data_IF_735762454474
#
_entry.id   IF_735762454474
#
_cell.length_a   1.000
_cell.length_b   1.000
_cell.length_c   1.000
_cell.angle_alpha   90.00
_cell.angle_beta   90.00
_cell.angle_gamma   90.00
#
_symmetry.space_group_name_H-M   'P 1'
#
loop_
_entity.id
_entity.type
_entity.pdbx_description
1 polymer ?
#
# COMPACT_ATOMS: atom_id res chain seq x y z
N UNK A 1 -8.75 10.24 9.57
CA UNK A 1 -8.77 10.34 8.42
C UNK A 1 -10.15 9.72 7.38
N UNK A 2 -11.03 9.95 6.61
CA UNK A 2 -12.05 9.97 5.89
C UNK A 2 -11.75 9.67 4.05
N UNK A 3 -11.59 7.99 3.80
CA UNK A 3 -11.33 7.48 2.70
C UNK A 3 -12.51 7.23 1.56
N UNK A 4 -13.73 7.61 1.59
CA UNK A 4 -14.79 7.67 0.90
C UNK A 4 -15.58 6.44 1.59
N UNK A 5 -15.16 5.54 2.17
CA UNK A 5 -15.85 4.31 3.15
C UNK A 5 -16.26 4.59 4.11
N UNK A 6 -14.81 4.25 4.99
CA UNK A 6 -14.35 4.21 6.27
C UNK A 6 -14.12 5.66 7.33
N UNK A 7 -14.41 5.66 8.28
CA UNK A 7 -13.63 6.74 9.40
C UNK A 7 -12.47 5.98 9.64
N UNK A 8 -11.47 6.37 9.31
CA UNK A 8 -9.91 5.45 10.33
C UNK A 8 -10.18 7.04 11.19
N UNK A 9 -10.25 6.18 12.77
CA UNK A 9 -10.07 7.40 13.89
C UNK A 9 -8.55 7.19 14.31
N UNK A 10 -7.49 8.45 14.35
CA UNK A 10 -6.43 8.01 14.74
C UNK A 10 -6.12 8.58 16.27
N UNK A 11 -6.44 7.31 16.86
CA UNK A 11 -5.81 7.58 18.30
C UNK A 11 -4.14 7.90 18.56
N UNK A 12 -3.65 8.84 18.27
CA UNK A 12 -2.50 9.53 18.63
C UNK A 12 -1.94 9.32 20.24
N UNK A 13 -1.09 8.03 20.61
CA UNK A 13 -0.53 8.31 22.24
C UNK A 13 0.18 9.80 21.83
N UNK A 14 0.69 10.78 21.83
CA UNK A 14 1.66 11.69 22.08
C UNK A 14 2.19 11.53 23.65
N UNK A 15 3.60 11.37 23.80
CA UNK A 15 4.18 11.69 25.12
C UNK A 15 3.58 12.96 25.54
N UNK A 16 3.95 13.51 26.82
CA UNK A 16 2.70 14.67 27.62
C UNK A 16 2.97 15.65 27.15
N UNK A 17 4.61 15.88 26.47
CA UNK A 17 4.78 17.15 26.19
C UNK A 17 5.29 17.79 25.04
N UNK A 18 4.65 17.07 23.89
CA UNK A 18 4.71 17.47 22.83
C UNK A 18 3.24 17.60 21.84
N UNK A 19 2.44 18.56 22.39
CA UNK A 19 1.11 18.98 22.29
C UNK A 19 1.36 20.43 21.77
N UNK A 20 0.92 20.06 20.03
CA UNK A 20 1.07 21.31 19.13
C UNK A 20 -0.57 21.55 18.93
N UNK A 21 -1.07 22.82 19.72
CA UNK A 21 -2.55 23.33 19.63
C UNK A 21 -2.80 23.80 18.24
N UNK A 22 -1.63 24.32 17.34
CA UNK A 22 -2.27 24.97 16.05
C UNK A 22 -2.52 23.91 15.17
N UNK A 23 -2.12 22.53 15.22
CA UNK A 23 -2.06 21.42 14.41
C UNK A 23 -3.54 20.95 14.78
N UNK A 24 -4.04 20.91 16.41
CA UNK A 24 -5.23 20.11 16.35
C UNK A 24 -6.41 21.62 16.43
N UNK A 25 -6.11 22.42 16.61
CA UNK A 25 -6.99 24.03 15.81
C UNK A 25 -7.31 23.59 14.35
N UNK A 26 -6.56 23.22 13.70
CA UNK A 26 -6.60 23.40 11.95
C UNK A 26 -7.69 21.78 12.06
N UNK A 27 -7.57 20.71 12.18
CA UNK A 27 -8.50 19.75 12.35
C UNK A 27 -9.59 20.17 13.05
N UNK A 28 -9.76 20.50 14.28
CA UNK A 28 -11.20 21.13 14.67
C UNK A 28 -11.63 21.76 13.97
N UNK A 29 -11.17 22.84 13.62
CA UNK A 29 -11.66 23.75 12.75
C UNK A 29 -12.25 23.05 11.12
N UNK A 30 -11.81 22.29 10.71
CA UNK A 30 -11.86 21.11 9.67
C UNK A 30 -12.84 20.49 9.71
N UNK A 31 -13.39 19.71 11.13
CA UNK A 31 -14.30 19.02 11.48
C UNK A 31 -15.77 19.50 11.46
N UNK A 32 -15.50 20.63 12.19
CA UNK A 32 -16.88 21.54 12.80
C UNK A 32 -17.47 22.14 11.66
N UNK A 33 -17.24 22.27 10.65
CA UNK A 33 -17.77 22.86 9.01
C UNK A 33 -19.06 21.69 9.14
N UNK A 34 -18.33 20.23 9.09
CA UNK A 34 -19.28 19.27 8.97
C UNK A 34 -20.18 18.77 9.77
N UNK A 35 -20.48 19.17 10.93
CA UNK A 35 -21.20 19.20 12.14
C UNK A 35 -22.78 20.27 11.97
N UNK A 36 -23.28 20.14 11.05
CA UNK A 36 -24.80 20.80 10.94
C UNK A 36 -25.29 19.32 10.54
N UNK A 37 -25.95 18.55 11.47
CA UNK A 37 -27.35 17.89 11.78
C UNK A 37 -26.75 16.76 12.48
N UNK A 38 -26.62 16.29 13.84
CA UNK A 38 -27.75 16.00 14.87
C UNK A 38 -27.16 14.58 14.83
N UNK A 39 -26.67 14.05 16.31
CA UNK A 39 -26.75 12.87 16.96
C UNK A 39 -25.93 11.78 16.30
N UNK A 40 -24.74 11.65 16.70
CA UNK A 40 -24.26 10.02 16.56
C UNK A 40 -23.79 9.52 17.95
N UNK A 41 -23.98 8.83 17.85
CA UNK A 41 -23.50 7.38 19.03
C UNK A 41 -22.05 6.96 18.73
N UNK A 42 -21.07 6.87 19.68
CA UNK A 42 -19.64 6.39 19.64
C UNK A 42 -19.74 4.68 18.86
N UNK A 43 -19.46 4.17 17.82
CA UNK A 43 -19.24 2.75 17.39
C UNK A 43 -18.90 1.83 18.74
N UNK A 44 -18.96 0.76 18.67
CA UNK A 44 -18.68 -0.26 19.18
C UNK A 44 -17.93 -1.21 18.87
N UNK A 45 -16.68 -1.60 19.10
CA UNK A 45 -15.23 -2.21 18.53
C UNK A 45 -16.06 -3.28 17.43
N UNK A 46 -16.09 -3.17 16.63
CA UNK A 46 -16.64 -4.54 15.08
C UNK A 46 -15.25 -5.23 14.87
N UNK A 47 -15.50 -6.42 15.46
CA UNK A 47 -14.25 -7.57 15.41
C UNK A 47 -13.41 -7.83 14.31
N UNK A 48 -12.60 -8.21 14.84
CA UNK A 48 -11.17 -8.40 13.53
C UNK A 48 -11.48 -9.34 12.45
N UNK A 49 -12.26 -8.41 11.39
CA UNK A 49 -11.97 -8.92 10.14
C UNK A 49 -11.85 -7.74 8.96
N UNK A 50 -11.16 -7.10 8.78
CA UNK A 50 -11.19 -6.35 7.76
C UNK A 50 -9.69 -6.38 6.90
N UNK A 51 -9.47 -7.98 6.45
CA UNK A 51 -8.32 -8.43 5.29
C UNK A 51 -8.93 -7.36 4.17
N UNK A 52 -7.80 -6.03 4.53
CA UNK A 52 -7.76 -5.55 2.89
C UNK A 52 -7.67 -6.25 1.97
N UNK A 53 -8.82 -6.23 0.76
CA UNK A 53 -8.54 -6.97 -0.50
C UNK A 53 -8.49 -5.88 -1.25
N UNK A 54 -7.30 -6.06 -1.85
CA UNK A 54 -6.52 -5.47 -2.98
C UNK A 54 -8.01 -6.33 -4.28
N UNK A 55 -9.03 -5.01 -4.79
CA UNK A 55 -9.68 -5.59 -5.97
C UNK A 55 -9.46 -5.28 -6.94
N UNK A 56 -9.38 -5.71 -7.94
CA UNK A 56 -9.19 -5.51 -9.67
C UNK A 56 -10.33 -4.79 -10.07
N UNK A 57 -10.27 -3.51 -10.61
CA UNK A 57 -11.43 -3.13 -11.28
C UNK A 57 -11.73 -4.34 -12.91
N UNK A 58 -13.09 -3.89 -12.65
CA UNK A 58 -13.63 -4.28 -13.84
C UNK A 58 -13.07 -4.29 -15.57
N UNK A 59 -13.17 -3.11 -15.53
CA UNK A 59 -11.89 -2.66 -16.65
C UNK A 59 -10.70 -1.68 -16.17
N UNK A 60 -9.66 -1.58 -16.82
CA UNK A 60 -8.52 -0.26 -17.07
C UNK A 60 -9.28 1.10 -16.82
N UNK A 61 -9.78 1.75 -15.89
CA UNK A 61 -10.53 3.29 -16.00
C UNK A 61 -9.38 4.22 -16.73
N UNK A 62 -9.14 3.73 -18.08
CA UNK A 62 -8.36 4.93 -19.32
C UNK A 62 -8.71 6.18 -18.77
N UNK A 63 -9.95 6.58 -18.82
CA UNK A 63 -10.31 8.04 -19.19
C UNK A 63 -9.63 8.64 -17.65
N UNK A 64 -10.06 8.02 -16.81
CA UNK A 64 -9.29 8.74 -15.49
C UNK A 64 -7.78 8.76 -15.80
N UNK A 65 -6.93 8.03 -16.09
CA UNK A 65 -5.49 7.97 -15.78
C UNK A 65 -5.06 9.04 -16.91
N UNK A 66 -5.73 8.87 -18.47
CA UNK A 66 -5.75 9.77 -18.98
C UNK A 66 -5.68 11.65 -19.17
N UNK A 67 -6.32 11.37 -17.83
CA UNK A 67 -7.04 12.98 -17.34
C UNK A 67 -5.47 13.12 -16.07
N UNK A 68 -5.07 12.63 -15.80
CA UNK A 68 -3.99 12.77 -14.83
C UNK A 68 -2.53 12.57 -15.04
N UNK A 69 -2.24 12.50 -16.54
CA UNK A 69 -1.19 11.84 -17.51
C UNK A 69 -0.30 12.42 -16.84
N UNK A 70 -0.11 13.43 -16.81
CA UNK A 70 1.18 14.65 -16.41
C UNK A 70 1.83 14.42 -15.31
N UNK A 71 1.18 13.88 -13.91
CA UNK A 71 1.65 12.91 -13.11
C UNK A 71 2.21 11.99 -13.01
N UNK A 72 2.47 11.15 -13.87
CA UNK A 72 3.13 9.75 -13.61
C UNK A 72 4.67 10.08 -14.45
N UNK A 73 5.68 9.16 -14.00
CA UNK A 73 6.97 9.05 -13.96
C UNK A 73 7.01 8.29 -15.13
N UNK A 74 7.85 8.46 -15.92
CA UNK A 74 8.45 7.67 -17.00
C UNK A 74 9.17 6.66 -16.52
N UNK A 75 9.82 6.63 -15.45
CA UNK A 75 10.57 5.10 -14.79
C UNK A 75 9.67 4.00 -14.59
N UNK A 76 10.14 2.78 -15.45
CA UNK A 76 9.23 1.69 -15.31
C UNK A 76 10.04 0.66 -14.26
N UNK A 77 9.05 0.49 -12.98
CA UNK A 77 9.88 -0.54 -12.05
C UNK A 77 9.73 -1.82 -12.63
N UNK A 78 8.12 -2.02 -12.93
CA UNK A 78 7.84 -3.79 -12.76
C UNK A 78 8.26 -4.30 -14.02
N UNK A 79 8.26 -5.38 -14.24
CA UNK A 79 8.54 -6.65 -15.23
C UNK A 79 8.31 -8.03 -14.79
N UNK A 80 8.40 -8.96 -15.48
CA UNK A 80 7.58 -10.36 -15.76
C UNK A 80 8.64 -11.24 -14.42
N UNK A 81 9.96 -10.75 -15.09
CA UNK A 81 11.10 -11.91 -14.13
C UNK A 81 11.55 -11.04 -13.04
N UNK A 82 11.54 -9.85 -12.50
CA UNK A 82 10.83 -9.09 -11.66
C UNK A 82 10.35 -9.59 -10.44
N UNK A 83 8.81 -9.77 -10.90
CA UNK A 83 7.87 -10.28 -10.25
C UNK A 83 7.95 -11.88 -9.83
N UNK A 84 8.11 -12.28 -10.73
CA UNK A 84 7.91 -13.85 -10.33
C UNK A 84 9.86 -14.39 -9.81
N UNK A 85 10.70 -13.74 -9.78
CA UNK A 85 11.53 -13.71 -8.80
C UNK A 85 11.27 -13.28 -7.55
N UNK A 86 10.96 -11.94 -7.12
CA UNK A 86 10.48 -11.52 -5.68
C UNK A 86 9.73 -12.74 -5.36
N UNK A 87 8.85 -13.51 -6.07
CA UNK A 87 7.42 -14.33 -5.46
C UNK A 87 8.46 -15.15 -5.57
N UNK A 88 9.32 -16.02 -5.65
CA UNK A 88 9.88 -17.22 -5.89
C UNK A 88 11.27 -16.95 -4.39
N UNK A 89 11.65 -16.04 -4.16
CA UNK A 89 12.54 -15.32 -2.90
C UNK A 89 11.89 -15.87 -2.02
N UNK A 90 10.26 -14.76 -2.09
CA UNK A 90 10.08 -15.02 -0.63
C UNK A 90 9.02 -16.09 -0.42
N UNK A 91 8.98 -16.81 -1.40
CA UNK A 91 8.54 -18.33 -0.91
C UNK A 91 9.51 -18.94 -0.45
N UNK A 92 10.70 -19.10 -0.31
CA UNK A 92 12.21 -19.77 -0.25
C UNK A 92 12.27 -19.13 1.48
N UNK A 93 12.16 -18.10 1.25
CA UNK A 93 12.08 -16.74 2.62
C UNK A 93 11.30 -17.74 3.67
N UNK A 94 10.27 -17.99 3.63
CA UNK A 94 9.05 -18.54 3.81
C UNK A 94 9.58 -20.08 4.23
N UNK A 95 9.91 -20.18 4.00
CA UNK A 95 10.20 -21.60 4.09
C UNK A 95 11.52 -22.01 5.15
N UNK A 96 12.47 -20.88 4.79
CA UNK A 96 13.34 -20.63 5.92
C UNK A 96 13.06 -20.44 7.43
N UNK A 97 11.84 -20.01 7.50
CA UNK A 97 11.71 -19.01 8.72
C UNK A 97 11.09 -20.19 9.26
N UNK A 98 10.39 -21.37 9.03
CA UNK A 98 9.79 -22.22 9.30
C UNK A 98 10.92 -23.50 9.65
N UNK A 99 12.43 -23.15 9.88
CA UNK A 99 13.12 -24.47 9.74
C UNK A 99 14.42 -24.13 10.39
N UNK A 100 14.95 -22.71 10.00
CA UNK A 100 16.26 -21.99 10.65
C UNK A 100 16.53 -20.93 11.15
N UNK A 101 15.93 -19.89 11.42
CA UNK A 101 15.93 -18.50 11.37
C UNK A 101 16.01 -18.56 13.20
N UNK A 102 15.83 -19.11 13.98
CA UNK A 102 15.03 -19.13 15.25
C UNK A 102 16.90 -18.99 15.69
N UNK A 103 16.79 -17.73 16.80
CA UNK A 103 18.30 -18.01 17.50
C UNK A 103 19.44 -16.70 16.90
N UNK A 104 18.94 -16.48 15.53
CA UNK A 104 19.89 -15.90 14.47
C UNK A 104 20.25 -14.23 15.20
N UNK A 105 21.09 -13.60 15.25
CA UNK A 105 20.97 -12.40 15.31
C UNK A 105 20.74 -11.22 14.05
N UNK A 106 19.95 -9.73 14.54
CA UNK A 106 19.40 -9.66 13.16
C UNK A 106 20.75 -9.30 12.21
N UNK A 107 22.15 -9.26 12.26
CA UNK A 107 22.93 -9.06 11.45
C UNK A 107 22.94 -10.12 10.67
N UNK A 108 23.07 -11.28 10.87
CA UNK A 108 22.96 -12.48 10.58
C UNK A 108 21.99 -13.09 9.47
N UNK A 109 20.43 -12.66 10.28
CA UNK A 109 19.44 -12.64 9.29
C UNK A 109 19.39 -11.66 8.07
N UNK A 110 20.23 -10.62 8.06
CA UNK A 110 20.24 -9.84 6.41
C UNK A 110 21.26 -10.10 6.16
N UNK A 111 22.30 -11.08 6.65
CA UNK A 111 23.17 -11.03 5.33
C UNK A 111 23.00 -12.35 4.61
N UNK A 112 22.34 -13.22 5.32
CA UNK A 112 21.29 -14.49 5.09
C UNK A 112 20.42 -14.10 3.81
N UNK A 113 19.62 -13.24 4.29
CA UNK A 113 18.87 -13.32 3.29
C UNK A 113 19.08 -12.14 2.04
N UNK A 114 19.92 -11.12 1.92
CA UNK A 114 21.14 -11.01 1.05
C UNK A 114 21.41 -11.48 0.05
N UNK A 115 22.25 -12.88 1.00
CA UNK A 115 22.59 -13.94 0.32
C UNK A 115 21.68 -14.74 -0.56
N UNK A 116 20.66 -14.85 -0.02
CA UNK A 116 19.21 -15.66 -0.89
C UNK A 116 18.92 -14.65 -2.25
N UNK A 117 18.62 -13.15 -1.58
CA UNK A 117 18.28 -12.57 -2.55
C UNK A 117 19.40 -12.43 -3.83
N UNK A 118 20.45 -12.37 -3.57
CA UNK A 118 21.70 -12.08 -4.49
C UNK A 118 21.15 -14.18 -5.73
N UNK A 119 20.76 -14.64 -5.00
CA UNK A 119 20.45 -16.12 -6.40
C UNK A 119 19.29 -15.73 -7.31
N UNK A 120 18.70 -14.69 -6.52
CA UNK A 120 17.47 -14.52 -7.56
C UNK A 120 17.74 -12.80 -8.37
N UNK A 121 18.52 -12.30 -8.71
CA UNK A 121 19.17 -11.73 -9.62
C UNK A 121 18.94 -10.36 -8.32
N UNK A 122 18.68 -10.42 -7.26
CA UNK A 122 18.42 -8.82 -6.60
C UNK A 122 20.04 -8.44 -5.89
N UNK A 123 20.00 -6.97 -5.61
CA UNK A 123 21.32 -6.25 -4.89
C UNK A 123 21.26 -7.43 -3.39
N UNK A 124 20.07 -7.16 -2.88
CA UNK A 124 20.00 -7.56 -1.75
C UNK A 124 18.52 -7.72 -1.06
N UNK A 125 17.87 -8.30 -0.64
CA UNK A 125 16.68 -8.66 -0.22
C UNK A 125 15.68 -7.30 0.38
N UNK A 126 16.48 -5.95 0.60
CA UNK A 126 15.52 -4.70 0.33
C UNK A 126 15.33 -4.21 -0.91
N UNK A 127 16.35 -4.54 -2.01
CA UNK A 127 16.02 -4.10 -3.41
C UNK A 127 14.83 -4.93 -4.27
N UNK A 128 14.91 -6.21 -3.49
CA UNK A 128 14.18 -7.40 -4.38
C UNK A 128 12.05 -6.41 -3.74
N UNK A 129 12.27 -6.20 -2.46
CA UNK A 129 10.84 -5.21 -1.74
C UNK A 129 10.63 -4.34 -2.42
N UNK A 130 11.57 -3.14 -2.50
CA UNK A 130 11.48 -1.94 -2.65
C UNK A 130 11.67 -1.75 -4.29
N UNK A 131 12.00 -2.47 -5.11
CA UNK A 131 12.16 -2.52 -6.63
C UNK A 131 10.88 -3.20 -7.39
N UNK A 132 9.98 -4.19 -6.65
CA UNK A 132 9.25 -4.75 -7.31
C UNK A 132 7.56 -5.31 -6.40
N UNK A 133 7.83 -5.58 -4.79
CA UNK A 133 6.85 -5.29 -4.28
C UNK A 133 6.04 -4.44 -4.00
N UNK A 134 7.00 -3.33 -3.14
CA UNK A 134 6.24 -1.99 -2.89
C UNK A 134 5.65 -1.50 -4.13
N UNK A 135 6.18 -1.61 -5.30
CA UNK A 135 5.26 -0.55 -6.56
C UNK A 135 4.33 -1.62 -7.01
N UNK A 136 4.36 -3.03 -6.84
CA UNK A 136 3.15 -3.91 -7.37
C UNK A 136 2.14 -3.22 -6.26
N UNK A 137 2.19 -3.24 -5.49
CA UNK A 137 0.89 -3.46 -4.28
C UNK A 137 0.74 -1.66 -4.21
N UNK A 138 1.63 -0.63 -4.42
CA UNK A 138 1.31 -0.05 -4.72
C UNK A 138 0.08 0.69 -5.74
N UNK A 139 0.34 0.10 -7.12
CA UNK A 139 0.05 0.34 -7.95
C UNK A 139 -1.60 -0.68 -7.60
N UNK A 140 -1.60 -1.53 -7.01
CA UNK A 140 -2.67 -2.07 -7.17
C UNK A 140 -3.33 -1.67 -6.28
N UNK A 141 -3.14 -1.15 -4.80
CA UNK A 141 -4.27 0.40 -4.32
C UNK A 141 -4.84 1.06 -5.24
N UNK A 142 -4.25 1.86 -5.80
CA UNK A 142 -4.23 2.85 -6.59
C UNK A 142 -5.48 2.45 -7.96
N UNK A 143 -5.27 1.14 -8.31
CA UNK A 143 -5.99 1.00 -8.95
C UNK A 143 -7.80 0.65 -7.98
N UNK A 144 -7.42 -0.08 -6.87
CA UNK A 144 -8.21 -0.73 -6.23
C UNK A 144 -9.13 0.40 -5.58
N UNK A 145 -8.32 1.84 -5.41
CA UNK A 145 -9.04 2.92 -4.89
C UNK A 145 -9.93 4.03 -6.06
N UNK A 146 -9.57 3.28 -7.44
CA UNK A 146 -10.60 3.96 -8.08
C UNK A 146 -12.56 3.20 -8.80
N UNK A 147 -12.42 1.32 -8.02
CA UNK A 147 -13.30 1.12 -7.91
C UNK A 147 -14.40 1.50 -7.00
N UNK A 148 -14.42 2.31 -6.05
CA UNK A 148 -15.47 3.38 -5.43
C UNK A 148 -16.77 3.99 -6.33
N UNK A 149 -17.69 3.84 -5.55
CA UNK A 149 -19.27 4.33 -6.10
C UNK A 149 -19.10 5.42 -6.61
N UNK A 150 -19.29 6.39 -7.98
CA UNK A 150 -19.12 7.86 -8.33
C UNK A 150 -19.16 8.83 -7.67
N UNK A 151 -20.12 8.74 -6.48
CA UNK A 151 -20.12 10.09 -5.51
C UNK A 151 -18.14 9.93 -5.09
N UNK A 152 -17.64 8.93 -4.77
CA UNK A 152 -16.43 8.67 -3.55
C UNK A 152 -15.36 9.17 -4.96
N UNK A 153 -15.34 8.67 -6.48
CA UNK A 153 -14.90 8.53 -7.51
C UNK A 153 -14.00 10.18 -7.70
N UNK A 154 -15.06 11.62 -7.49
CA UNK A 154 -14.65 12.76 -7.16
C UNK A 154 -13.84 13.22 -6.29
N UNK A 155 -14.22 12.75 -4.96
CA UNK A 155 -12.77 12.89 -4.06
C UNK A 155 -11.38 12.25 -4.15
N UNK A 156 -11.79 10.94 -4.63
CA UNK A 156 -10.71 9.92 -4.74
C UNK A 156 -9.59 11.04 -5.93
N UNK A 157 -9.87 11.90 -6.84
CA UNK A 157 -9.44 12.26 -7.74
C UNK A 157 -8.09 13.02 -7.54
N UNK A 158 -8.01 14.01 -6.37
CA UNK A 158 -6.94 15.03 -6.09
C UNK A 158 -6.63 13.98 -5.34
N UNK A 159 -6.88 12.97 -4.95
CA UNK A 159 -5.99 12.36 -3.84
C UNK A 159 -5.17 11.25 -3.92
N UNK A 160 -5.87 10.25 -5.42
CA UNK A 160 -4.86 9.39 -6.32
C UNK A 160 -3.62 10.49 -6.92
N UNK A 161 -4.49 11.74 -7.89
CA UNK A 161 -3.13 12.38 -8.75
C UNK A 161 -1.96 12.82 -7.40
N UNK A 162 -2.06 13.03 -6.23
CA UNK A 162 -0.92 13.32 -5.26
C UNK A 162 -0.62 12.61 -4.68
N UNK A 163 -0.90 11.49 -4.91
CA UNK A 163 -0.34 9.97 -4.32
C UNK A 163 0.26 9.46 -5.52
N UNK A 164 0.04 9.56 -6.49
CA UNK A 164 1.14 9.34 -7.99
C UNK A 164 2.14 10.13 -8.22
N UNK A 165 1.91 11.20 -7.90
CA UNK A 165 3.09 12.10 -7.88
C UNK A 165 3.81 11.85 -6.76
N UNK A 166 3.90 11.53 -5.49
CA UNK A 166 4.20 11.59 -4.37
C UNK A 166 5.20 10.42 -4.06
N UNK A 167 4.87 9.26 -4.85
CA UNK A 167 5.35 8.13 -5.31
C UNK A 167 5.53 7.70 -6.62
N UNK A 168 5.90 8.39 -7.20
CA UNK A 168 6.89 8.61 -8.57
C UNK A 168 6.06 7.25 -9.65
N UNK A 169 4.98 6.99 -9.79
CA UNK A 169 4.35 6.03 -9.85
C UNK A 169 4.26 6.12 -11.55
N UNK A 170 4.52 4.70 -12.45
CA UNK A 170 4.36 4.90 -13.90
C UNK A 170 2.84 4.59 -14.54
N UNK A 171 2.71 4.95 -15.43
CA UNK A 171 1.28 4.46 -16.28
C UNK A 171 1.34 3.11 -16.61
N UNK A 172 2.88 3.13 -17.18
CA UNK A 172 2.94 1.31 -17.80
C UNK A 172 3.17 0.26 -16.37
N UNK A 173 3.95 0.88 -15.27
CA UNK A 173 3.88 -0.21 -13.94
C UNK A 173 2.55 -0.33 -13.67
N UNK A 174 1.29 0.66 -13.75
CA UNK A 174 0.31 0.59 -13.16
C UNK A 174 -0.64 -0.43 -13.85
N UNK A 175 -0.34 -0.34 -15.74
CA UNK A 175 -0.97 -1.16 -16.49
C UNK A 175 -0.66 -2.34 -16.49
N UNK A 176 0.66 -2.71 -15.94
CA UNK A 176 1.32 -4.05 -15.88
C UNK A 176 0.57 -4.63 -14.97
N UNK A 177 0.39 -3.92 -13.92
CA UNK A 177 -0.07 -4.39 -12.34
C UNK A 177 -1.98 -4.97 -12.97
N UNK A 178 -2.59 -4.00 -13.28
CA UNK A 178 -3.74 -4.48 -14.06
C UNK A 178 -3.70 -5.92 -14.98
N UNK A 179 -2.73 -5.74 -15.74
CA UNK A 179 -3.05 -6.78 -16.57
C UNK A 179 -2.48 -8.48 -15.84
N UNK A 180 -0.99 -8.14 -14.81
CA UNK A 180 -0.96 -9.53 -13.92
C UNK A 180 -1.16 -9.38 -12.48
N UNK A 181 -2.53 -9.06 -12.49
CA UNK A 181 -3.32 -9.00 -11.26
C UNK A 181 -2.89 -10.01 -10.17
N UNK A 182 -3.28 -11.43 -10.79
CA UNK A 182 -2.87 -12.53 -10.06
C UNK A 182 -1.31 -12.57 -9.10
N UNK A 183 -0.51 -12.13 -10.10
CA UNK A 183 0.96 -12.21 -9.76
C UNK A 183 0.79 -11.68 -8.01
N UNK A 184 0.49 -10.18 -8.66
CA UNK A 184 0.40 -9.16 -7.41
C UNK A 184 -0.54 -9.54 -6.34
N UNK A 185 -1.71 -10.35 -6.28
CA UNK A 185 -2.40 -10.97 -5.28
C UNK A 185 -1.32 -11.88 -4.54
N UNK A 186 -0.64 -12.74 -5.59
CA UNK A 186 0.27 -13.58 -4.75
C UNK A 186 1.20 -12.89 -4.11
N UNK A 187 2.00 -11.75 -4.32
CA UNK A 187 2.64 -10.43 -3.68
C UNK A 187 2.14 -10.28 -2.06
N UNK A 188 0.54 -10.19 -2.61
CA UNK A 188 0.58 -9.50 -1.12
C UNK A 188 -0.16 -10.65 -0.25
N UNK A 189 -0.17 -11.80 -0.42
CA UNK A 189 0.12 -13.28 0.80
C UNK A 189 1.45 -13.08 1.49
N UNK A 190 2.62 -12.22 1.07
CA UNK A 190 4.26 -12.45 2.18
C UNK A 190 3.54 -10.80 2.78
N UNK A 191 3.02 -10.19 2.55
CA UNK A 191 3.15 -9.12 3.37
C UNK A 191 2.45 -9.00 4.74
N UNK A 192 1.40 -10.44 4.57
CA UNK A 192 0.69 -10.44 5.86
C UNK A 192 1.58 -11.47 7.03
N UNK A 193 2.80 -11.26 7.23
CA UNK A 193 3.53 -12.36 7.89
C UNK A 193 4.07 -11.55 8.91
N UNK A 194 4.39 -10.40 8.94
CA UNK A 194 5.42 -9.56 9.93
C UNK A 194 4.52 -9.06 10.29
N UNK A 195 3.48 -10.13 11.39
CA UNK A 195 2.28 -9.74 12.12
C UNK A 195 2.45 -10.42 13.12
N UNK A 196 3.01 -11.01 13.71
CA UNK A 196 3.26 -12.00 14.94
C UNK A 196 3.97 -11.97 15.99
#
# INVERSE_FOLDING_TARGET
VYNGSDIIEIVVQAPTANWDDDIANSIISAVKINKRAENVELPKEVAKEKKSKLVKPESFPEEYFNSIEDVFSSEQLLSDSGIDNTIALLKEVQSMETANMEGLDEVKKTAMLDSLATNYGFKSFDAAVNENLVPALLNASILTMTTGKESTKVGNYDFIKDFINQNKVSLADLKYTYDNWDKVKELELYTTINGN
#
